data_IF_481717937144
#
_entry.id   IF_481717937144
#
_cell.length_a   1.000
_cell.length_b   1.000
_cell.length_c   1.000
_cell.angle_alpha   90.00
_cell.angle_beta   90.00
_cell.angle_gamma   90.00
#
_symmetry.space_group_name_H-M   'P 1'
#
loop_
_entity.id
_entity.type
_entity.pdbx_description
1 polymer ?
#
# COMPACT_ATOMS: atom_id res chain seq x y z
N UNK A 1 4.22 -16.28 16.52
CA UNK A 1 4.54 -15.51 15.14
C UNK A 1 3.53 -14.53 15.01
N UNK A 2 3.44 -13.13 14.90
CA UNK A 2 2.96 -12.15 14.86
C UNK A 2 2.26 -12.58 13.06
N UNK A 3 1.27 -12.12 13.77
CA UNK A 3 0.18 -12.30 12.16
C UNK A 3 0.36 -11.08 11.34
N UNK A 4 0.93 -11.42 10.20
CA UNK A 4 0.93 -10.28 9.14
C UNK A 4 -0.84 -10.02 8.84
N UNK A 5 -0.98 -9.32 9.21
CA UNK A 5 -2.49 -9.05 8.82
C UNK A 5 -2.91 -8.71 7.45
N UNK A 6 -3.49 -9.65 6.99
CA UNK A 6 -3.83 -9.92 5.17
C UNK A 6 -4.33 -8.92 4.90
N UNK A 7 -3.97 -8.56 3.92
CA UNK A 7 -3.92 -7.31 3.12
C UNK A 7 -5.01 -8.07 2.12
N UNK A 8 -6.29 -7.56 2.21
CA UNK A 8 -7.48 -7.60 1.42
C UNK A 8 -7.96 -6.42 0.31
N UNK A 9 -8.39 -6.75 -1.14
CA UNK A 9 -8.90 -5.86 -2.09
C UNK A 9 -10.19 -5.32 -1.54
N UNK A 10 -10.29 -3.99 -1.28
CA UNK A 10 -11.44 -2.89 -0.33
C UNK A 10 -10.75 -2.49 0.00
N UNK A 11 -9.81 -3.01 0.92
CA UNK A 11 -9.74 -2.39 2.46
C UNK A 11 -8.64 -0.96 2.21
N UNK A 12 -9.02 0.10 3.54
CA UNK A 12 -8.16 1.32 3.54
C UNK A 12 -7.53 1.14 4.28
N UNK A 13 -6.01 1.72 4.13
CA UNK A 13 -4.71 1.47 4.66
C UNK A 13 -4.38 3.06 5.31
N UNK A 14 -4.30 3.07 6.15
CA UNK A 14 -3.85 5.08 6.71
C UNK A 14 -2.28 4.93 6.66
N UNK A 15 -1.56 5.50 6.42
CA UNK A 15 -0.11 5.86 5.97
C UNK A 15 0.00 6.43 6.99
N UNK A 16 0.88 6.02 7.79
CA UNK A 16 1.73 6.76 9.31
C UNK A 16 2.88 7.12 9.20
N UNK A 17 3.78 6.86 7.99
CA UNK A 17 4.74 7.36 7.54
C UNK A 17 5.16 7.74 6.05
N UNK A 18 5.68 8.75 5.99
CA UNK A 18 5.97 9.41 4.60
C UNK A 18 6.14 7.44 3.57
N UNK A 19 5.90 7.27 2.01
CA UNK A 19 5.78 6.09 1.85
C UNK A 19 6.01 6.84 0.41
N UNK A 20 7.49 6.59 -0.12
CA UNK A 20 7.90 6.54 -1.44
C UNK A 20 7.99 5.17 -2.27
N UNK A 21 6.88 5.51 -3.50
CA UNK A 21 6.49 4.64 -4.14
C UNK A 21 7.27 4.74 -5.98
N UNK A 22 7.14 4.01 -6.87
CA UNK A 22 8.22 3.63 -8.06
C UNK A 22 6.87 3.75 -9.19
N UNK A 23 6.33 5.19 -9.96
CA UNK A 23 5.38 4.48 -10.61
C UNK A 23 5.77 4.97 -12.23
N UNK A 24 5.90 3.94 -13.03
CA UNK A 24 6.15 4.16 -14.18
C UNK A 24 7.66 4.81 -14.67
N UNK A 25 8.68 4.60 -13.69
CA UNK A 25 10.45 4.56 -13.27
C UNK A 25 10.23 5.97 -12.84
N UNK A 26 9.19 6.69 -12.18
CA UNK A 26 9.45 8.32 -11.20
C UNK A 26 8.84 7.80 -10.31
N UNK A 27 9.25 8.59 -9.09
CA UNK A 27 9.08 8.03 -7.64
C UNK A 27 8.39 9.09 -7.17
N UNK A 28 7.28 8.10 -6.39
CA UNK A 28 6.15 9.37 -5.73
C UNK A 28 6.12 9.36 -4.13
N UNK A 29 6.11 10.44 -3.73
CA UNK A 29 5.97 10.60 -2.32
C UNK A 29 4.41 10.50 -1.82
N UNK A 30 4.02 9.96 -0.51
CA UNK A 30 2.87 9.72 -0.58
C UNK A 30 3.35 10.18 0.99
N UNK A 31 2.02 11.09 1.15
CA UNK A 31 2.14 11.92 2.46
C UNK A 31 1.74 11.20 3.65
N UNK A 32 2.25 11.09 5.12
CA UNK A 32 2.17 10.91 6.11
C UNK A 32 -0.04 11.09 6.35
N UNK A 33 -0.89 10.18 6.52
CA UNK A 33 -2.21 10.81 6.67
C UNK A 33 -2.67 10.72 5.98
N UNK A 34 -2.00 10.04 4.67
CA UNK A 34 -3.39 9.30 3.20
C UNK A 34 -3.90 8.05 3.74
N UNK A 35 -4.86 8.04 2.83
CA UNK A 35 -5.42 6.50 2.76
C UNK A 35 -5.34 5.95 1.54
N UNK A 36 -4.92 5.15 1.64
CA UNK A 36 -4.39 3.86 0.16
C UNK A 36 -6.24 3.26 0.05
N UNK A 37 -6.15 2.62 -0.64
CA UNK A 37 -7.50 1.59 -1.00
C UNK A 37 -6.58 0.72 -1.37
N UNK A 38 -6.85 -0.55 -1.28
CA UNK A 38 -6.35 -1.59 -2.11
C UNK A 38 -7.22 -2.69 -2.90
N UNK A 39 -6.77 -2.25 -4.35
CA UNK A 39 -7.51 -2.32 -5.40
C UNK A 39 -7.22 -3.54 -5.46
N UNK A 40 -6.11 -4.06 -5.58
CA UNK A 40 -5.83 -5.64 -6.07
C UNK A 40 -5.02 -6.28 -5.11
N UNK A 41 -5.11 -7.49 -4.57
CA UNK A 41 -3.74 -8.60 -3.98
C UNK A 41 -3.46 -9.82 -4.66
N UNK A 42 -2.17 -9.71 -5.32
CA UNK A 42 -1.42 -11.24 -6.15
C UNK A 42 -1.13 -11.64 -5.04
N UNK A 43 -1.05 -12.69 -4.12
CA UNK A 43 -0.59 -13.53 -3.04
C UNK A 43 0.59 -14.19 -3.73
N UNK A 44 0.58 -14.94 -5.19
CA UNK A 44 1.62 -15.50 -5.71
C UNK A 44 2.78 -14.59 -5.70
N UNK A 45 2.71 -13.37 -5.96
CA UNK A 45 3.87 -12.18 -6.63
C UNK A 45 4.02 -11.04 -5.30
N UNK A 46 3.80 -11.60 -4.13
CA UNK A 46 3.55 -10.28 -2.77
C UNK A 46 3.61 -9.02 -3.42
N UNK A 47 2.20 -9.21 -4.49
CA UNK A 47 1.94 -7.76 -4.81
C UNK A 47 0.62 -7.42 -4.74
N UNK A 48 0.79 -5.84 -3.92
CA UNK A 48 -0.24 -4.91 -3.32
C UNK A 48 -0.55 -4.20 -4.62
N UNK A 49 -1.70 -3.81 -5.05
CA UNK A 49 -2.23 -2.51 -6.19
C UNK A 49 -3.01 -1.71 -4.76
N UNK A 50 -2.56 0.03 -5.17
CA UNK A 50 -3.11 0.60 -4.09
C UNK A 50 -3.17 1.31 -4.81
N UNK A 51 -4.35 2.07 -4.61
CA UNK A 51 -4.88 3.53 -5.09
C UNK A 51 -5.21 4.32 -3.85
N UNK A 52 -4.40 5.58 -4.29
CA UNK A 52 -4.56 6.90 -3.59
C UNK A 52 -4.41 8.29 -4.56
N UNK A 53 -6.13 8.67 -4.48
CA UNK A 53 -6.22 10.01 -5.61
C UNK A 53 -6.88 9.33 -6.45
N UNK A 54 -6.24 9.95 -7.80
CA UNK A 54 -6.24 9.43 -9.02
C UNK A 54 -5.66 7.83 -9.26
N UNK A 55 -4.09 8.24 -8.48
CA UNK A 55 -3.28 7.41 -8.69
C UNK A 55 -3.35 5.99 -8.37
N UNK A 56 -2.59 5.05 -9.28
CA UNK A 56 -2.21 3.62 -8.87
C UNK A 56 -1.06 3.40 -8.96
N UNK A 57 -0.65 2.32 -8.13
CA UNK A 57 0.65 1.63 -8.16
C UNK A 57 0.75 0.91 -6.97
N UNK A 58 1.90 -0.09 -7.67
CA UNK A 58 2.38 -1.20 -6.93
C UNK A 58 3.17 -1.42 -5.59
N UNK A 59 2.81 -2.41 -4.71
CA UNK A 59 3.46 -2.18 -3.33
C UNK A 59 3.39 -3.08 -2.79
N UNK A 60 4.39 -3.99 -2.10
CA UNK A 60 4.64 -5.11 -1.11
C UNK A 60 3.82 -5.08 -0.29
N UNK A 61 3.25 -6.57 0.18
CA UNK A 61 2.44 -6.67 1.70
C UNK A 61 3.50 -6.16 2.75
N UNK A 62 4.74 -6.23 2.60
CA UNK A 62 5.54 -6.06 3.61
C UNK A 62 5.93 -4.47 3.94
N UNK A 63 6.22 -3.76 2.84
CA UNK A 63 5.81 -2.31 2.52
C UNK A 63 5.02 -1.81 3.46
N UNK A 64 3.69 -2.09 2.46
CA UNK A 64 2.68 -1.73 3.07
C UNK A 64 2.43 -1.83 4.56
N UNK A 65 2.72 -2.69 5.40
CA UNK A 65 2.47 -3.18 6.80
C UNK A 65 3.49 -2.02 7.40
N UNK A 66 4.88 -1.75 7.17
CA UNK A 66 5.78 -0.89 7.58
C UNK A 66 5.13 0.31 7.42
N UNK A 67 4.79 0.98 6.72
CA UNK A 67 4.48 2.24 6.23
C UNK A 67 3.07 2.46 6.49
N UNK A 68 1.97 1.43 6.56
CA UNK A 68 0.60 2.10 7.03
C UNK A 68 0.47 0.95 7.79
N UNK A 69 -0.64 1.46 8.57
CA UNK A 69 -1.67 0.19 8.88
C UNK A 69 -3.45 0.45 8.32
N UNK A 70 -4.06 -1.03 8.74
CA UNK A 70 -5.48 -1.17 8.45
C UNK A 70 -6.15 0.15 8.97
N UNK A 71 -6.75 0.77 8.33
CA UNK A 71 -7.90 1.92 8.91
C UNK A 71 -9.17 1.87 9.13
#
# INVERSE_FOLDING_TARGET
>A
MESTERVAPGQKWRVNRPFRVERGGSRFLIPQGSTLIVTMVRQDYDAVWVSYGYNRFQVSQQNMADYATPA
#
